data_IF_591658746897
#
_entry.id   IF_591658746897
#
_cell.length_a   1.000
_cell.length_b   1.000
_cell.length_c   1.000
_cell.angle_alpha   90.00
_cell.angle_beta   90.00
_cell.angle_gamma   90.00
#
_symmetry.space_group_name_H-M   'P 1'
#
loop_
_entity.id
_entity.type
_entity.pdbx_description
1 polymer ?
#
# COMPACT_ATOMS: atom_id res chain seq x y z
N UNK A 1 -1.33 -24.41 71.52
CA UNK A 1 -2.21 -24.72 70.16
C UNK A 1 -2.36 -23.65 69.61
N UNK A 2 -2.05 -23.52 68.48
CA UNK A 2 -1.99 -22.30 67.29
C UNK A 2 -3.16 -23.09 66.25
N UNK A 3 -4.41 -22.61 65.74
CA UNK A 3 -5.04 -22.55 64.77
C UNK A 3 -4.84 -21.80 63.64
N UNK A 4 -4.32 -22.77 62.23
CA UNK A 4 -4.02 -22.36 60.80
C UNK A 4 -5.74 -22.43 60.47
N UNK A 5 -6.54 -21.29 59.85
CA UNK A 5 -6.73 -21.35 58.95
C UNK A 5 -6.87 -21.07 57.66
N UNK A 6 -7.39 -21.89 56.36
CA UNK A 6 -7.29 -22.26 55.64
C UNK A 6 -7.84 -21.29 54.89
N UNK A 7 -7.35 -19.93 53.97
CA UNK A 7 -7.12 -19.37 52.98
C UNK A 7 -8.42 -19.45 51.52
N UNK A 8 -9.49 -18.58 51.71
CA UNK A 8 -10.13 -19.45 50.52
C UNK A 8 -9.44 -18.53 49.16
N UNK A 9 -8.91 -19.06 48.16
CA UNK A 9 -8.61 -19.01 46.90
C UNK A 9 -10.24 -18.84 46.07
N UNK A 10 -10.57 -17.55 45.83
CA UNK A 10 -11.54 -16.95 45.20
C UNK A 10 -10.93 -17.20 43.65
N UNK A 11 -11.12 -18.24 42.64
CA UNK A 11 -10.84 -17.86 41.54
C UNK A 11 -12.06 -17.48 40.60
N UNK A 12 -11.64 -15.77 40.23
CA UNK A 12 -12.46 -15.45 39.67
C UNK A 12 -12.73 -16.01 37.59
N UNK A 13 -13.67 -16.34 37.73
CA UNK A 13 -13.32 -17.01 36.08
C UNK A 13 -14.00 -15.60 35.34
N UNK A 14 -12.62 -15.23 34.55
CA UNK A 14 -13.18 -14.08 33.55
C UNK A 14 -13.87 -14.77 32.37
N UNK A 15 -15.28 -14.77 32.38
CA UNK A 15 -15.97 -15.16 30.74
C UNK A 15 -15.09 -14.19 30.11
N UNK A 16 -14.71 -14.58 28.86
CA UNK A 16 -14.05 -13.56 27.90
C UNK A 16 -15.13 -13.87 27.14
N UNK A 17 -15.95 -13.19 26.52
CA UNK A 17 -17.38 -12.86 25.73
C UNK A 17 -16.59 -12.70 23.85
N UNK A 18 -16.08 -13.79 23.74
CA UNK A 18 -15.70 -13.83 21.99
C UNK A 18 -16.75 -12.82 21.15
N UNK A 19 -16.37 -12.05 20.87
CA UNK A 19 -17.14 -10.33 19.95
C UNK A 19 -16.05 -10.83 18.86
N UNK A 20 -16.88 -11.56 17.93
CA UNK A 20 -16.02 -11.51 16.93
C UNK A 20 -15.50 -9.99 15.95
N UNK A 21 -14.37 -9.69 16.71
CA UNK A 21 -13.95 -8.14 15.99
C UNK A 21 -13.32 -8.37 14.81
N UNK A 22 -13.54 -7.90 13.80
CA UNK A 22 -13.06 -8.03 12.27
C UNK A 22 -11.54 -7.88 12.29
N UNK A 23 -10.20 -8.70 13.08
CA UNK A 23 -8.96 -7.95 13.43
C UNK A 23 -8.76 -7.34 11.69
N UNK A 24 -8.56 -6.26 11.78
CA UNK A 24 -7.60 -5.14 10.76
C UNK A 24 -6.19 -5.16 10.95
N UNK A 25 -5.95 -6.28 10.38
CA UNK A 25 -4.14 -6.55 10.28
C UNK A 25 -3.77 -5.21 10.01
N UNK A 26 -3.06 -4.48 11.58
CA UNK A 26 -2.20 -3.51 11.79
C UNK A 26 -0.85 -3.67 11.31
N UNK A 27 0.01 -3.77 10.55
CA UNK A 27 1.41 -3.64 10.79
C UNK A 27 2.02 -2.00 11.40
N UNK A 28 2.72 -2.96 12.17
CA UNK A 28 2.73 -2.15 13.20
C UNK A 28 4.46 -1.28 12.68
N UNK A 29 4.84 -0.97 11.61
CA UNK A 29 6.39 -0.96 11.27
C UNK A 29 5.93 0.51 10.67
N UNK A 30 4.73 0.48 9.47
CA UNK A 30 4.40 1.87 8.83
C UNK A 30 2.98 1.58 9.32
N UNK A 31 2.39 2.65 9.70
CA UNK A 31 0.49 2.96 10.16
C UNK A 31 -0.24 2.52 8.38
N UNK A 32 -0.37 1.78 7.73
CA UNK A 32 -0.98 1.01 7.06
C UNK A 32 -2.51 0.49 7.77
N UNK A 33 -3.81 1.33 7.13
CA UNK A 33 -4.59 0.25 7.35
C UNK A 33 -5.72 -0.12 5.85
N UNK A 34 -5.40 -0.73 5.98
CA UNK A 34 -6.17 -1.34 4.72
C UNK A 34 -8.08 -1.88 4.98
N UNK A 35 -9.10 -1.18 4.14
CA UNK A 35 -10.05 -0.84 3.91
C UNK A 35 -11.19 -1.89 2.57
N UNK A 36 -12.29 -2.56 3.50
CA UNK A 36 -12.72 -3.48 2.32
C UNK A 36 -12.96 -2.91 0.99
N UNK A 37 -13.38 -2.02 0.75
CA UNK A 37 -13.23 -1.08 -0.71
C UNK A 37 -12.12 -0.84 -1.23
N UNK A 38 -11.32 -1.53 -0.79
CA UNK A 38 -9.81 -1.85 -1.91
C UNK A 38 -8.96 -0.54 -2.05
N UNK A 39 -8.87 -0.02 -1.08
CA UNK A 39 -8.08 1.26 -0.35
C UNK A 39 -7.17 0.73 0.40
N UNK A 40 -6.16 1.68 0.74
CA UNK A 40 -4.93 1.71 1.86
C UNK A 40 -4.96 3.02 2.18
N UNK A 41 -4.90 3.05 3.79
CA UNK A 41 -4.72 4.10 3.82
C UNK A 41 -2.90 4.54 4.48
N UNK A 42 -2.23 5.13 4.36
CA UNK A 42 -0.56 5.82 4.83
C UNK A 42 -1.09 6.38 5.61
N UNK A 43 -1.06 6.31 7.11
CA UNK A 43 -1.59 7.16 8.56
C UNK A 43 -0.21 8.35 8.84
N UNK A 44 0.96 7.79 7.85
CA UNK A 44 2.25 8.54 8.26
C UNK A 44 2.15 9.94 7.62
N UNK A 45 1.43 9.68 6.27
CA UNK A 45 1.46 10.70 4.87
C UNK A 45 0.38 11.21 5.05
N UNK A 46 -0.45 10.63 5.13
CA UNK A 46 -2.10 10.86 4.94
C UNK A 46 -2.53 10.90 3.66
N UNK A 47 -2.06 9.29 2.69
CA UNK A 47 -2.32 9.81 1.48
C UNK A 47 -2.79 8.12 1.65
N UNK A 48 -3.95 8.18 0.57
CA UNK A 48 -4.69 7.05 0.27
C UNK A 48 -4.40 6.13 -1.24
N UNK A 49 -3.56 4.93 -1.03
CA UNK A 49 -3.63 4.55 -1.87
C UNK A 49 -4.53 3.46 -2.88
N UNK A 50 -4.33 2.97 -4.22
CA UNK A 50 -5.08 1.65 -4.66
C UNK A 50 -4.67 0.72 -4.10
N UNK A 51 -5.22 -0.09 -3.70
CA UNK A 51 -4.57 -1.74 -3.40
C UNK A 51 -3.77 -2.38 -3.82
N UNK A 52 -3.97 -1.59 -5.27
CA UNK A 52 -3.75 -3.06 -7.00
C UNK A 52 -2.82 -1.84 -7.73
N UNK A 53 -2.01 -2.21 -8.27
CA UNK A 53 -2.01 -1.27 -9.61
C UNK A 53 -3.33 -1.49 -10.46
N UNK A 54 -2.69 -1.28 -11.48
CA UNK A 54 -3.79 -1.22 -13.04
C UNK A 54 -3.33 -2.82 -13.89
N UNK A 55 -2.51 -3.68 -13.04
CA UNK A 55 -2.91 -4.90 -13.62
C UNK A 55 -1.77 -5.19 -14.75
N UNK A 56 -1.23 -4.39 -15.74
CA UNK A 56 -1.08 -4.28 -16.78
C UNK A 56 -0.14 -3.60 -17.52
N UNK A 57 0.64 -3.86 -18.65
CA UNK A 57 1.66 -3.32 -19.30
C UNK A 57 1.00 -1.61 -19.31
N UNK A 58 1.45 -0.43 -18.99
CA UNK A 58 0.59 0.91 -19.48
C UNK A 58 1.79 1.93 -20.09
N UNK A 59 1.66 2.90 -20.79
CA UNK A 59 2.08 4.08 -21.18
C UNK A 59 1.84 5.26 -20.77
N UNK A 60 2.75 6.00 -19.82
CA UNK A 60 2.68 7.21 -19.26
C UNK A 60 1.46 7.93 -19.44
N UNK A 61 1.21 8.59 -20.86
CA UNK A 61 -0.38 9.07 -20.74
C UNK A 61 -1.56 8.02 -20.73
N UNK A 62 -1.35 7.24 -20.60
CA UNK A 62 -2.43 5.71 -20.42
C UNK A 62 -2.84 6.06 -19.20
N UNK A 63 -1.09 5.93 -18.39
CA UNK A 63 -1.35 5.44 -16.61
C UNK A 63 -1.80 6.75 -16.33
N UNK A 64 -1.52 7.80 -16.62
CA UNK A 64 -2.00 9.31 -15.93
C UNK A 64 -3.72 9.54 -16.07
N UNK A 65 -4.14 9.05 -17.67
CA UNK A 65 -5.28 8.50 -17.71
C UNK A 65 -6.30 7.99 -16.75
N UNK A 66 -5.61 6.48 -16.64
CA UNK A 66 -5.98 5.64 -15.71
C UNK A 66 -6.59 5.78 -14.57
N UNK A 67 -5.52 6.56 -13.21
CA UNK A 67 -5.23 6.98 -12.44
C UNK A 67 -6.76 8.65 -12.22
N UNK A 68 -6.37 9.15 -13.18
CA UNK A 68 -7.38 10.33 -13.53
C UNK A 68 -9.24 9.89 -13.49
N UNK A 69 -9.61 8.53 -13.94
CA UNK A 69 -10.48 8.08 -13.95
C UNK A 69 -10.51 6.63 -13.22
N UNK A 70 -9.82 6.56 -12.20
CA UNK A 70 -10.07 5.27 -11.34
C UNK A 70 -11.56 5.90 -10.47
N UNK A 71 -11.83 4.94 -9.89
CA UNK A 71 -12.92 4.80 -8.88
C UNK A 71 -13.44 4.16 -7.76
N UNK A 72 -12.01 3.44 -7.22
CA UNK A 72 -11.61 2.77 -5.99
C UNK A 72 -12.69 3.53 -4.82
N UNK A 73 -13.15 2.98 -4.01
CA UNK A 73 -13.37 3.47 -2.54
C UNK A 73 -14.15 4.17 -2.71
N UNK A 74 -15.25 4.53 -3.97
CA UNK A 74 -16.37 5.45 -4.36
C UNK A 74 -15.61 6.86 -4.37
N UNK A 75 -14.36 7.65 -4.56
CA UNK A 75 -13.54 8.71 -4.63
C UNK A 75 -13.60 8.94 -5.83
N UNK A 76 -13.84 10.20 -6.28
CA UNK A 76 -13.26 10.71 -7.87
C UNK A 76 -12.13 11.80 -7.84
N UNK A 77 -11.44 11.90 -6.51
CA UNK A 77 -10.19 12.43 -6.49
C UNK A 77 -8.86 12.13 -6.92
N UNK A 78 -9.10 10.54 -7.21
CA UNK A 78 -7.77 10.21 -7.55
C UNK A 78 -6.70 10.72 -8.62
N UNK A 79 -5.49 10.77 -8.60
CA UNK A 79 -4.58 11.37 -9.28
C UNK A 79 -3.60 10.19 -9.45
N UNK A 80 -2.28 10.17 -10.15
CA UNK A 80 -1.26 9.81 -10.85
C UNK A 80 -0.48 9.99 -9.57
N UNK A 81 0.50 9.19 -8.63
CA UNK A 81 1.64 10.15 -7.67
C UNK A 81 2.91 10.60 -8.00
N UNK A 82 2.98 10.87 -7.14
CA UNK A 82 4.82 11.89 -7.60
C UNK A 82 5.89 10.85 -7.24
N UNK A 83 7.01 10.69 -7.91
CA UNK A 83 7.95 10.52 -7.67
C UNK A 83 8.60 9.89 -5.57
N UNK A 84 8.24 11.27 -5.44
CA UNK A 84 8.73 11.01 -4.14
C UNK A 84 7.86 10.36 -3.19
N UNK A 85 6.29 10.40 -3.75
CA UNK A 85 5.22 9.97 -2.88
C UNK A 85 5.55 8.22 -3.00
N UNK A 86 5.49 7.92 -4.27
CA UNK A 86 6.34 6.33 -4.41
C UNK A 86 7.33 5.76 -3.77
N UNK A 87 8.84 6.54 -3.71
CA UNK A 87 9.76 6.57 -2.98
C UNK A 87 9.36 6.64 -1.18
N UNK A 88 8.11 7.25 -0.81
CA UNK A 88 7.79 7.15 0.32
C UNK A 88 7.17 5.78 0.72
N UNK A 89 6.84 5.13 0.23
CA UNK A 89 5.96 3.43 -0.01
C UNK A 89 7.37 2.74 0.02
N UNK A 90 8.31 2.49 -0.30
CA UNK A 90 9.71 1.82 -0.34
C UNK A 90 10.08 1.67 0.97
N UNK A 91 10.37 0.00 1.39
CA UNK A 91 10.38 -0.74 2.51
C UNK A 91 11.34 -1.21 2.18
N UNK A 92 12.98 -1.39 2.01
CA UNK A 92 13.84 -2.52 2.45
C UNK A 92 13.83 -3.68 3.04
N UNK A 93 12.84 -3.54 3.92
CA UNK A 93 12.77 -4.78 5.62
C UNK A 93 11.37 -5.53 4.98
N UNK A 94 10.57 -5.29 3.95
CA UNK A 94 9.27 -6.19 2.85
C UNK A 94 10.07 -6.26 1.85
N UNK A 95 9.92 -7.51 1.69
CA UNK A 95 9.70 -8.20 0.24
C UNK A 95 8.47 -9.41 -0.02
N UNK A 96 8.16 -8.59 -0.88
CA UNK A 96 6.94 -9.74 -2.02
C UNK A 96 7.29 -9.93 -3.32
N UNK A 97 6.82 -10.97 -3.99
CA UNK A 97 7.01 -11.54 -5.56
C UNK A 97 5.71 -11.23 -6.45
N UNK A 98 6.25 -10.21 -7.14
CA UNK A 98 5.17 -9.45 -8.03
C UNK A 98 4.97 -10.85 -8.83
N UNK A 99 3.56 -10.02 -10.05
CA UNK A 99 3.57 -11.35 -10.94
C UNK A 99 4.50 -11.54 -12.03
N UNK A 100 5.12 -10.26 -12.34
CA UNK A 100 6.23 -10.21 -12.89
C UNK A 100 7.68 -10.86 -12.67
N UNK A 101 7.53 -11.49 -11.50
CA UNK A 101 8.53 -12.20 -10.94
C UNK A 101 9.53 -11.74 -10.18
N UNK A 102 9.69 -9.97 -10.19
CA UNK A 102 10.33 -9.26 -9.32
C UNK A 102 10.33 -9.57 -7.57
N UNK A 103 11.12 -9.27 -6.77
CA UNK A 103 11.02 -8.89 -5.50
C UNK A 103 10.93 -7.19 -5.54
N UNK A 104 9.68 -6.95 -5.14
CA UNK A 104 9.06 -5.82 -4.78
C UNK A 104 9.31 -5.17 -3.09
N UNK A 105 9.50 -4.55 -2.99
CA UNK A 105 9.82 -3.79 -1.16
C UNK A 105 8.91 -2.80 -0.97
N UNK A 106 7.47 -3.28 -0.60
CA UNK A 106 6.59 -1.97 -0.03
C UNK A 106 5.64 -3.39 0.62
N UNK A 107 4.92 -2.75 1.32
CA UNK A 107 3.88 -3.45 2.44
C UNK A 107 3.09 -4.40 1.50
N UNK A 108 2.41 -5.63 1.83
CA UNK A 108 1.48 -6.38 0.48
C UNK A 108 0.52 -6.15 0.95
N UNK A 109 -0.31 -5.41 1.54
CA UNK A 109 -1.29 -4.49 1.65
C UNK A 109 -1.52 -3.81 0.64
N UNK A 110 -0.36 -3.29 -0.58
CA UNK A 110 -0.57 -2.57 -1.95
C UNK A 110 0.20 -3.57 -2.64
N UNK A 111 -0.80 -4.05 -4.15
CA UNK A 111 -0.04 -5.03 -4.78
C UNK A 111 0.42 -4.72 -5.94
N UNK A 112 1.37 -4.62 -6.04
CA UNK A 112 1.98 -4.67 -7.91
C UNK A 112 2.28 -5.93 -8.40
N UNK A 113 2.04 -5.99 -9.71
CA UNK A 113 1.55 -6.50 -10.20
C UNK A 113 3.28 -7.05 -10.85
N UNK A 114 4.10 -5.83 -11.67
CA UNK A 114 5.58 -5.75 -11.95
C UNK A 114 6.29 -4.22 -10.99
N UNK A 115 7.60 -4.58 -11.45
CA UNK A 115 8.29 -3.45 -10.19
C UNK A 115 8.60 -2.12 -10.98
N UNK A 116 8.52 -1.52 -12.17
CA UNK A 116 8.23 -0.10 -12.02
C UNK A 116 6.48 0.56 -11.98
N UNK A 117 6.75 2.15 -11.76
CA UNK A 117 5.30 2.60 -11.37
C UNK A 117 5.66 3.99 -12.22
N UNK A 118 5.08 4.14 -12.78
CA UNK A 118 4.83 5.57 -13.36
C UNK A 118 4.78 6.52 -12.51
N UNK A 119 5.24 7.20 -12.35
CA UNK A 119 5.39 9.04 -11.30
C UNK A 119 4.56 10.12 -11.99
N UNK A 120 4.39 11.36 -11.63
CA UNK A 120 3.26 12.33 -12.77
C UNK A 120 4.76 13.09 -13.22
N UNK A 121 5.91 13.45 -12.76
CA UNK A 121 6.65 14.38 -13.36
C UNK A 121 7.02 14.07 -14.67
N UNK A 122 7.41 15.01 -15.69
CA UNK A 122 7.51 14.94 -16.91
C UNK A 122 8.79 15.83 -16.97
N UNK A 123 9.91 15.40 -17.92
CA UNK A 123 10.62 16.23 -18.52
C UNK A 123 11.00 15.97 -20.00
N UNK A 124 10.74 17.24 -21.09
CA UNK A 124 10.50 16.55 -22.51
C UNK A 124 9.56 15.64 -22.87
N UNK A 125 10.19 14.72 -23.50
CA UNK A 125 9.51 12.98 -23.80
C UNK A 125 9.59 12.20 -22.85
N UNK A 126 10.07 12.14 -21.80
CA UNK A 126 10.49 11.63 -21.19
C UNK A 126 9.76 11.66 -19.60
N UNK A 127 8.84 10.88 -18.84
CA UNK A 127 8.53 10.94 -17.35
C UNK A 127 9.03 9.56 -16.21
N UNK A 128 9.01 10.54 -15.02
CA UNK A 128 9.85 9.78 -13.97
C UNK A 128 8.84 8.21 -13.75
N UNK A 129 9.41 7.33 -13.04
CA UNK A 129 9.05 6.07 -12.76
C UNK A 129 10.15 5.79 -11.37
N UNK A 130 9.21 5.10 -10.30
CA UNK A 130 10.29 4.46 -9.36
C UNK A 130 9.70 2.99 -9.60
N UNK A 131 11.17 2.36 -9.04
CA UNK A 131 11.52 0.71 -8.95
C UNK A 131 11.52 0.15 -7.84
N UNK A 132 10.20 -0.40 -7.95
CA UNK A 132 10.45 -0.55 -6.57
C UNK A 132 11.28 -2.31 -5.74
N UNK A 133 12.15 -3.10 -7.19
CA UNK A 133 12.69 -4.03 -6.81
C UNK A 133 14.10 -2.89 -6.46
N UNK A 134 14.57 -1.98 -6.37
CA UNK A 134 15.65 -1.44 -6.43
C UNK A 134 16.15 0.22 -5.46
N UNK A 135 14.44 0.59 -5.29
CA UNK A 135 14.59 1.72 -4.86
C UNK A 135 14.84 2.80 -5.73
N UNK A 136 15.09 2.76 -7.57
CA UNK A 136 15.52 3.35 -8.13
C UNK A 136 14.56 4.53 -8.31
N UNK A 137 15.21 5.65 -8.61
CA UNK A 137 14.32 6.95 -9.51
C UNK A 137 14.63 7.41 -10.52
N UNK A 138 14.10 7.12 -11.58
CA UNK A 138 14.88 7.55 -12.85
C UNK A 138 13.36 8.15 -13.63
N UNK A 139 14.22 8.62 -14.95
CA UNK A 139 12.97 9.11 -16.10
C UNK A 139 13.34 8.23 -17.67
N UNK A 140 12.16 7.77 -18.22
CA UNK A 140 11.87 6.83 -18.93
C UNK A 140 10.97 7.69 -20.07
N UNK A 141 11.15 6.93 -21.16
CA UNK A 141 10.42 7.69 -22.86
C UNK A 141 8.95 7.09 -22.40
N UNK A 142 8.12 8.42 -22.59
CA UNK A 142 6.50 8.71 -22.34
C UNK A 142 6.22 7.31 -22.71
N UNK A 143 6.34 6.92 -24.05
CA UNK A 143 5.73 6.15 -25.00
C UNK A 143 5.79 4.85 -24.53
N UNK A 144 6.84 4.49 -24.13
CA UNK A 144 7.08 3.36 -23.20
C UNK A 144 6.30 2.64 -22.38
N UNK A 145 5.88 1.26 -22.04
CA UNK A 145 5.01 0.58 -21.48
C UNK A 145 5.33 -0.73 -20.42
N UNK A 146 6.17 -1.24 -21.47
CA UNK A 146 6.71 -2.60 -20.96
C UNK A 146 7.01 -2.90 -19.73
N UNK A 147 6.34 -3.70 -18.92
CA UNK A 147 6.69 -3.58 -17.08
C UNK A 147 6.50 -2.35 -16.60
N UNK A 148 5.85 -1.47 -16.59
CA UNK A 148 4.96 -0.27 -16.18
C UNK A 148 3.95 -0.54 -16.00
N UNK A 149 3.84 0.18 -14.56
CA UNK A 149 2.06 -0.10 -13.95
C UNK A 149 1.57 1.22 -13.49
N UNK A 150 0.66 1.75 -13.26
CA UNK A 150 -0.46 3.02 -12.92
C UNK A 150 -0.60 2.19 -11.15
N UNK A 151 -0.27 3.15 -10.55
CA UNK A 151 -1.03 3.23 -9.07
C UNK A 151 -1.44 3.95 -8.64
N UNK A 152 -2.87 4.30 -8.50
CA UNK A 152 -3.48 5.87 -8.08
C UNK A 152 -3.21 6.07 -6.75
N UNK A 153 -3.63 7.09 -6.48
CA UNK A 153 -3.19 7.96 -4.99
C UNK A 153 -4.16 8.72 -4.87
N UNK A 154 -4.62 9.09 -3.68
CA UNK A 154 -5.40 10.64 -3.56
C UNK A 154 -5.08 10.71 -1.79
N UNK A 155 -5.42 12.06 -1.47
CA UNK A 155 -5.44 12.27 -0.42
C UNK A 155 -6.38 11.85 0.36
N UNK A 156 -5.51 10.98 1.81
CA UNK A 156 -6.45 10.59 2.80
C UNK A 156 -7.52 10.92 3.92
N UNK A 157 -8.45 11.94 2.83
CA UNK A 157 -9.83 12.92 4.05
C UNK A 157 -10.77 11.68 4.39
#
# INVERSE_FOLDING_TARGET
MKRLWPGIIIVISFMILNGCASVTTVETARNFIAYDNGTVLDTRTNLMWAAKDNGSDINWPDAKSYCENYRGGGYTDWRMPTQDELAGLYDAAKTYKSDCGYDVHLTELIRLTCGATWASETRDSSASYFYFSSGVQALYPQSYGFGYRALPVRSGK
#
